data_IF_355964036202
#
_entry.id   IF_355964036202
#
_cell.length_a   1.000
_cell.length_b   1.000
_cell.length_c   1.000
_cell.angle_alpha   90.00
_cell.angle_beta   90.00
_cell.angle_gamma   90.00
#
_symmetry.space_group_name_H-M   'P 1'
#
loop_
_entity.id
_entity.type
_entity.pdbx_description
1 polymer ?
#
# COMPACT_ATOMS: atom_id res chain seq x y z
N UNK A 1 3.92 -29.70 18.38
CA UNK A 1 4.19 -31.49 18.07
C UNK A 1 4.96 -31.48 16.78
N UNK A 2 5.92 -31.95 16.30
CA UNK A 2 6.08 -32.14 15.68
C UNK A 2 6.15 -33.57 14.41
N UNK A 3 6.57 -33.35 13.24
CA UNK A 3 5.71 -34.54 12.40
C UNK A 3 6.51 -35.46 12.23
N UNK A 4 5.15 -36.33 12.55
CA UNK A 4 5.45 -38.04 13.02
C UNK A 4 5.42 -38.79 11.41
N UNK A 5 6.40 -39.81 11.30
CA UNK A 5 6.19 -40.37 10.08
C UNK A 5 5.86 -41.64 10.54
N UNK A 6 5.51 -42.40 9.53
CA UNK A 6 4.78 -43.60 9.72
C UNK A 6 6.01 -44.66 9.40
N UNK A 7 6.33 -45.02 10.42
CA UNK A 7 7.45 -46.49 10.15
C UNK A 7 6.92 -47.38 9.03
N UNK A 8 7.09 -47.95 7.62
CA UNK A 8 7.00 -48.82 6.85
C UNK A 8 7.42 -50.16 6.65
N UNK A 9 8.46 -50.15 7.84
CA UNK A 9 9.81 -51.25 8.02
C UNK A 9 10.95 -51.43 6.85
N UNK A 10 11.50 -52.01 6.63
CA UNK A 10 12.26 -52.27 6.05
C UNK A 10 12.19 -53.53 4.81
N UNK A 11 11.03 -54.22 4.77
CA UNK A 11 10.48 -54.66 3.69
C UNK A 11 9.28 -55.22 3.51
N UNK A 12 8.85 -55.49 2.85
CA UNK A 12 7.37 -56.02 2.76
C UNK A 12 7.22 -57.17 3.72
N UNK A 13 6.10 -56.94 4.86
CA UNK A 13 5.57 -58.20 5.93
C UNK A 13 7.11 -58.30 7.01
N UNK A 14 7.49 -57.76 6.76
CA UNK A 14 8.95 -57.96 8.02
C UNK A 14 8.57 -57.67 9.63
N UNK A 15 7.47 -57.13 9.50
CA UNK A 15 7.59 -56.94 11.09
C UNK A 15 7.79 -55.89 11.60
N UNK A 16 8.57 -55.27 10.83
CA UNK A 16 9.10 -53.99 11.74
C UNK A 16 8.70 -52.67 11.30
N UNK A 17 7.55 -52.56 10.71
CA UNK A 17 6.96 -51.16 10.19
C UNK A 17 5.80 -51.02 11.60
N UNK A 18 5.48 -50.21 11.39
CA UNK A 18 4.21 -49.60 12.46
C UNK A 18 3.25 -50.40 11.76
N UNK A 19 2.24 -51.02 13.02
CA UNK A 19 1.20 -51.36 12.95
C UNK A 19 -0.18 -50.18 12.26
N UNK A 20 -0.76 -51.32 12.19
CA UNK A 20 -1.78 -49.93 11.26
C UNK A 20 -2.72 -49.01 11.98
N UNK A 21 -2.78 -49.46 13.21
CA UNK A 21 -3.46 -48.43 14.12
C UNK A 21 -2.44 -47.66 14.47
N UNK A 22 -1.04 -47.63 15.18
CA UNK A 22 0.33 -46.64 15.23
C UNK A 22 0.41 -46.29 13.74
N UNK A 23 0.37 -46.38 12.54
CA UNK A 23 0.64 -45.50 11.28
C UNK A 23 -1.11 -44.48 11.24
N UNK A 24 -2.05 -44.92 11.53
CA UNK A 24 -3.01 -44.54 11.65
C UNK A 24 -3.67 -43.38 12.30
N UNK A 25 -2.75 -43.70 13.90
CA UNK A 25 -2.91 -42.64 15.28
C UNK A 25 -1.75 -41.23 14.50
N UNK A 26 -0.27 -41.71 14.58
CA UNK A 26 0.50 -40.62 13.60
C UNK A 26 -0.39 -39.93 12.17
N UNK A 27 -0.84 -40.49 11.38
CA UNK A 27 -1.22 -39.56 10.68
C UNK A 27 -2.88 -38.52 11.18
N UNK A 28 -3.87 -39.22 12.02
CA UNK A 28 -4.37 -38.51 12.71
C UNK A 28 -3.95 -37.49 13.69
N UNK A 29 -2.69 -37.27 14.27
CA UNK A 29 -2.22 -36.65 15.26
C UNK A 29 -1.37 -35.88 13.94
N UNK A 30 -0.69 -35.64 12.91
CA UNK A 30 -0.36 -34.36 11.84
C UNK A 30 -1.50 -33.89 11.16
N UNK A 31 -2.85 -34.51 11.03
CA UNK A 31 -3.73 -33.97 10.37
C UNK A 31 -4.47 -32.98 11.60
N UNK A 32 -4.48 -33.41 13.43
CA UNK A 32 -5.24 -32.40 14.41
C UNK A 32 -3.91 -30.99 14.27
N UNK A 33 -2.77 -31.01 14.20
CA UNK A 33 -1.69 -30.25 14.65
C UNK A 33 -1.61 -29.41 13.12
N UNK A 34 -2.21 -29.92 11.81
CA UNK A 34 -2.29 -28.93 11.06
C UNK A 34 -3.57 -28.16 10.98
N UNK A 35 -4.59 -28.53 10.98
CA UNK A 35 -5.75 -28.13 11.54
C UNK A 35 -5.80 -27.00 12.79
N UNK A 36 -5.04 -27.38 13.72
CA UNK A 36 -4.68 -26.57 14.68
C UNK A 36 -3.97 -25.26 14.68
N UNK A 37 -3.27 -25.48 13.55
CA UNK A 37 -2.33 -24.24 13.20
C UNK A 37 -3.17 -23.48 11.83
N UNK A 38 -3.85 -23.88 11.42
CA UNK A 38 -4.78 -23.38 10.13
C UNK A 38 -6.38 -23.32 10.64
N UNK A 39 -6.34 -23.73 11.84
CA UNK A 39 -7.86 -23.48 12.13
C UNK A 39 -8.20 -24.17 13.66
N UNK A 40 -9.35 -24.73 13.94
CA UNK A 40 -9.71 -25.10 15.33
C UNK A 40 -9.67 -26.17 15.37
N UNK A 41 -8.41 -26.81 15.15
CA UNK A 41 -8.34 -28.30 15.50
C UNK A 41 -9.18 -29.51 15.12
N UNK A 42 -10.25 -28.83 14.49
CA UNK A 42 -10.94 -29.95 13.81
C UNK A 42 -11.58 -29.75 12.20
N UNK A 43 -11.43 -28.26 11.99
CA UNK A 43 -12.07 -26.80 11.07
C UNK A 43 -10.98 -26.10 10.27
N UNK A 44 -10.58 -25.97 8.93
CA UNK A 44 -9.78 -25.01 8.56
C UNK A 44 -10.66 -23.45 9.26
N UNK A 45 -10.35 -22.60 9.65
CA UNK A 45 -10.86 -20.87 9.64
C UNK A 45 -11.89 -20.71 8.60
N UNK A 46 -12.63 -20.42 8.30
CA UNK A 46 -13.19 -19.58 7.54
C UNK A 46 -12.36 -18.57 6.65
N UNK A 47 -12.02 -17.98 7.36
CA UNK A 47 -10.85 -16.98 6.58
C UNK A 47 -9.53 -17.39 5.63
N UNK A 48 -9.56 -18.51 5.44
CA UNK A 48 -8.44 -19.19 4.52
C UNK A 48 -9.07 -20.24 3.61
N UNK A 49 -8.72 -19.99 2.38
CA UNK A 49 -9.48 -20.77 1.55
C UNK A 49 -8.36 -20.71 0.43
N UNK A 50 -8.19 -21.89 -0.32
CA UNK A 50 -7.52 -21.87 -1.56
C UNK A 50 -8.16 -22.49 -2.53
N UNK A 51 -7.53 -21.85 -3.91
CA UNK A 51 -7.50 -22.46 -5.50
C UNK A 51 -6.21 -23.34 -5.96
N UNK A 52 -6.13 -23.36 -7.23
CA UNK A 52 -4.97 -23.77 -7.77
C UNK A 52 -3.96 -22.71 -7.70
N UNK A 53 -4.42 -21.55 -7.95
CA UNK A 53 -3.58 -20.34 -7.91
C UNK A 53 -3.63 -18.90 -7.22
N UNK A 54 -4.56 -19.02 -6.09
CA UNK A 54 -4.91 -18.03 -4.91
C UNK A 54 -4.84 -18.54 -3.61
N UNK A 55 -4.56 -18.45 -2.66
CA UNK A 55 -4.90 -18.49 -1.44
C UNK A 55 -5.30 -16.85 -0.62
N UNK A 56 -6.44 -17.26 -0.27
CA UNK A 56 -8.14 -16.12 0.04
C UNK A 56 -7.65 -16.15 1.43
N UNK A 57 -7.11 -15.13 2.00
CA UNK A 57 -7.67 -15.05 3.64
C UNK A 57 -8.36 -13.82 3.85
N UNK A 58 -9.47 -14.29 4.34
CA UNK A 58 -10.69 -13.08 4.98
C UNK A 58 -10.14 -12.65 6.44
N UNK A 59 -10.30 -11.43 6.15
CA UNK A 59 -9.53 -10.72 7.70
C UNK A 59 -8.55 -10.22 8.15
N UNK A 60 -7.11 -10.72 7.03
CA UNK A 60 -5.83 -11.31 8.04
C UNK A 60 -5.90 -10.18 8.98
N UNK A 61 -4.90 -11.01 10.21
CA UNK A 61 -4.21 -9.97 11.29
C UNK A 61 -2.72 -10.07 11.02
N UNK A 62 -2.10 -8.89 10.21
CA UNK A 62 -0.51 -8.97 10.26
C UNK A 62 -0.11 -8.89 11.41
N UNK A 63 0.96 -9.40 12.36
CA UNK A 63 0.66 -9.26 13.85
C UNK A 63 2.30 -8.53 13.64
N UNK A 64 3.41 -8.44 12.90
CA UNK A 64 4.28 -7.86 12.47
C UNK A 64 4.60 -6.89 11.44
N UNK A 65 4.77 -7.21 10.11
CA UNK A 65 5.10 -6.89 8.80
C UNK A 65 3.97 -7.49 7.57
N UNK A 66 3.86 -6.90 6.51
CA UNK A 66 3.70 -7.71 5.42
C UNK A 66 5.05 -7.14 4.46
N UNK A 67 5.45 -8.49 4.65
CA UNK A 67 7.02 -8.33 3.29
C UNK A 67 5.80 -8.42 2.24
N UNK A 68 5.79 -8.03 1.05
CA UNK A 68 5.69 -7.91 -0.14
C UNK A 68 6.92 -8.46 -1.29
N UNK A 69 7.89 -8.82 -0.81
CA UNK A 69 9.15 -9.19 -1.53
C UNK A 69 9.71 -8.03 -2.97
N UNK A 70 9.05 -6.65 -3.02
CA UNK A 70 9.43 -6.11 -4.55
C UNK A 70 7.83 -6.32 -5.21
N UNK A 71 6.73 -6.85 -4.56
CA UNK A 71 5.56 -7.29 -5.74
C UNK A 71 4.72 -5.91 -5.10
N UNK A 72 3.79 -5.71 -5.73
CA UNK A 72 3.09 -4.76 -5.74
C UNK A 72 1.62 -5.00 -4.83
N UNK A 73 0.94 -4.03 -4.34
CA UNK A 73 -0.17 -4.14 -3.30
C UNK A 73 -1.08 -3.31 -4.59
N UNK A 74 -1.92 -4.16 -5.00
CA UNK A 74 -2.88 -3.96 -6.09
C UNK A 74 -4.13 -3.66 -5.02
N UNK A 75 -4.52 -2.67 -5.45
CA UNK A 75 -5.91 -2.11 -4.90
C UNK A 75 -7.24 -2.09 -5.42
N UNK A 76 -7.36 -2.42 -6.76
CA UNK A 76 -8.66 -2.91 -7.19
C UNK A 76 -8.55 -4.27 -8.58
N UNK A 77 -9.79 -4.06 -9.21
CA UNK A 77 -9.98 -5.50 -9.56
C UNK A 77 -9.10 -5.68 -11.17
N UNK A 78 -8.61 -4.79 -11.73
CA UNK A 78 -8.04 -4.66 -13.02
C UNK A 78 -6.90 -4.30 -13.02
N UNK A 79 -5.91 -4.02 -11.60
CA UNK A 79 -4.85 -4.42 -11.30
C UNK A 79 -3.97 -3.14 -12.02
N UNK A 80 -4.99 -1.79 -12.12
CA UNK A 80 -4.19 -0.52 -12.21
C UNK A 80 -4.02 0.27 -11.19
N UNK A 81 -4.77 0.26 -9.95
CA UNK A 81 -4.43 1.37 -8.79
C UNK A 81 -4.37 0.49 -8.21
N UNK A 82 -2.50 1.14 -7.63
CA UNK A 82 -1.89 0.07 -6.42
C UNK A 82 -0.55 1.39 -5.57
N UNK A 83 -0.01 0.39 -4.91
CA UNK A 83 1.29 1.34 -4.46
C UNK A 83 2.27 -0.02 -4.42
N UNK A 84 3.51 0.68 -5.02
CA UNK A 84 4.54 -0.14 -5.49
C UNK A 84 5.73 0.41 -5.11
N UNK A 85 6.83 -0.19 -4.98
CA UNK A 85 8.49 0.25 -5.46
C UNK A 85 9.31 -0.64 -6.53
N UNK A 86 8.99 -0.11 -6.98
CA UNK A 86 9.42 -0.43 -9.11
C UNK A 86 11.09 -0.14 -8.97
N UNK A 87 11.57 0.87 -8.10
CA UNK A 87 13.14 1.55 -7.59
C UNK A 87 13.23 1.09 -6.50
N UNK A 88 14.58 1.59 -6.33
CA UNK A 88 15.28 1.10 -4.71
C UNK A 88 14.98 2.42 -4.04
N UNK A 89 14.47 2.82 -2.84
CA UNK A 89 14.18 4.03 -2.04
C UNK A 89 13.05 4.48 -2.35
N UNK A 90 11.93 4.08 -3.07
CA UNK A 90 11.17 4.61 -3.98
C UNK A 90 10.03 4.16 -3.80
N UNK A 91 8.59 5.27 -3.83
CA UNK A 91 7.43 4.35 -3.59
C UNK A 91 6.37 5.23 -4.28
N UNK A 92 6.07 4.86 -5.25
CA UNK A 92 4.96 5.13 -6.32
C UNK A 92 3.48 4.91 -5.64
N UNK A 93 2.91 5.36 -6.08
CA UNK A 93 1.61 5.46 -5.68
C UNK A 93 0.25 5.70 -7.54
N UNK A 94 0.52 4.79 -7.64
CA UNK A 94 -0.41 4.53 -9.51
C UNK A 94 -2.45 4.36 -9.42
N UNK A 95 -2.55 5.18 -10.47
CA UNK A 95 -3.88 5.22 -10.13
C UNK A 95 -4.59 5.21 -12.12
N UNK A 96 -5.24 3.81 -12.46
CA UNK A 96 -5.24 4.32 -13.64
C UNK A 96 -3.69 3.56 -14.86
N UNK A 97 -2.97 2.85 -13.79
CA UNK A 97 -2.20 2.73 -14.72
C UNK A 97 -0.64 3.69 -15.08
N UNK A 98 -0.82 4.85 -14.17
CA UNK A 98 -0.24 5.70 -14.03
C UNK A 98 0.39 6.15 -12.51
N UNK A 99 1.52 6.75 -12.57
CA UNK A 99 2.20 6.95 -11.31
C UNK A 99 1.67 8.08 -10.71
N UNK A 100 0.60 8.64 -9.95
CA UNK A 100 0.12 9.46 -9.68
C UNK A 100 1.63 10.27 -8.65
N UNK A 101 1.39 10.04 -7.44
CA UNK A 101 2.75 10.65 -7.01
C UNK A 101 3.77 9.71 -6.30
N UNK A 102 5.09 10.03 -5.83
CA UNK A 102 5.90 9.06 -5.58
C UNK A 102 6.72 9.97 -4.59
N UNK A 103 7.15 8.94 -4.05
CA UNK A 103 7.85 9.32 -2.74
C UNK A 103 9.49 9.20 -2.43
N UNK A 104 10.15 9.82 -2.50
CA UNK A 104 11.68 9.03 -1.82
C UNK A 104 11.67 9.51 -0.65
N UNK A 105 13.15 9.80 -0.27
CA UNK A 105 13.84 9.93 0.54
C UNK A 105 13.52 11.80 1.09
N UNK A 106 13.64 11.97 -0.18
CA UNK A 106 14.45 13.42 -0.19
C UNK A 106 13.40 14.11 -1.14
N UNK A 107 12.10 13.75 -1.33
CA UNK A 107 10.62 14.24 -1.93
C UNK A 107 9.66 13.89 -2.01
N UNK A 108 8.41 14.53 -1.96
CA UNK A 108 7.28 14.05 -2.84
C UNK A 108 7.16 14.75 -3.94
N UNK A 109 6.19 14.12 -5.03
CA UNK A 109 6.70 14.37 -6.40
C UNK A 109 5.32 14.12 -6.67
N UNK A 110 4.34 15.44 -6.82
CA UNK A 110 2.87 14.92 -7.23
C UNK A 110 2.67 14.76 -8.87
N UNK A 111 3.62 14.41 -9.47
CA UNK A 111 4.06 14.38 -10.72
C UNK A 111 3.11 15.39 -11.64
N UNK A 112 3.08 16.52 -11.25
CA UNK A 112 2.38 17.91 -12.00
C UNK A 112 0.92 17.13 -11.62
N UNK A 113 0.15 17.03 -10.48
CA UNK A 113 -1.10 16.73 -10.32
C UNK A 113 -1.33 17.95 -9.24
N UNK A 114 -2.41 18.48 -9.36
CA UNK A 114 -2.59 19.61 -8.16
C UNK A 114 -3.19 18.94 -6.84
N UNK A 115 -2.56 19.70 -5.98
CA UNK A 115 -2.80 19.93 -4.35
C UNK A 115 -4.01 20.40 -3.84
N UNK A 116 -4.98 20.03 -3.71
CA UNK A 116 -6.36 20.46 -3.74
C UNK A 116 -6.44 20.41 -1.93
N UNK A 117 -6.87 21.68 -1.84
CA UNK A 117 -6.89 22.03 -0.44
C UNK A 117 -8.15 22.13 0.68
N UNK A 118 -9.29 22.28 -0.49
CA UNK A 118 -11.57 21.90 0.47
C UNK A 118 -11.88 20.93 -0.29
N UNK A 119 -13.00 20.70 -0.45
CA UNK A 119 -13.77 19.98 -0.35
C UNK A 119 -14.77 20.08 -2.03
N UNK A 120 -14.79 21.45 -2.60
CA UNK A 120 -14.96 21.57 -3.99
C UNK A 120 -13.98 21.91 -4.77
N UNK A 121 -13.17 21.44 -4.50
CA UNK A 121 -11.85 21.55 -5.43
C UNK A 121 -11.71 22.78 -5.72
N UNK A 122 -11.56 24.09 -5.74
CA UNK A 122 -11.65 25.69 -6.36
C UNK A 122 -10.31 26.09 -5.31
N UNK A 123 -9.78 25.56 -4.09
CA UNK A 123 -8.75 26.53 -3.63
C UNK A 123 -7.87 24.92 -3.65
N UNK A 124 -6.33 25.35 -4.46
CA UNK A 124 -5.60 24.63 -4.42
C UNK A 124 -3.78 25.28 -4.76
N UNK A 125 -3.21 24.20 -4.74
CA UNK A 125 -1.44 24.31 -5.03
C UNK A 125 -1.59 23.69 -6.51
N UNK A 126 -0.62 24.21 -7.59
CA UNK A 126 -0.39 23.96 -8.62
C UNK A 126 0.76 24.38 -9.40
N UNK A 127 1.27 23.02 -10.25
CA UNK A 127 2.47 23.85 -11.14
C UNK A 127 1.89 23.44 -12.67
N UNK A 128 0.77 24.65 -13.56
CA UNK A 128 0.04 24.51 -14.17
C UNK A 128 0.71 24.64 -15.69
N UNK A 129 2.57 25.26 -15.56
CA UNK A 129 3.00 25.52 -16.52
C UNK A 129 4.69 25.24 -15.52
N UNK A 130 5.90 24.96 -16.64
CA UNK A 130 7.38 24.88 -16.16
C UNK A 130 7.66 26.39 -15.39
N UNK A 131 8.04 25.76 -14.04
CA UNK A 131 8.96 27.13 -13.36
C UNK A 131 7.81 27.94 -13.23
N UNK A 132 6.51 27.50 -12.71
CA UNK A 132 5.23 28.13 -12.40
C UNK A 132 4.75 27.42 -11.13
N UNK A 133 4.57 28.11 -10.14
CA UNK A 133 3.52 27.85 -8.49
C UNK A 133 2.39 28.37 -8.81
N UNK A 134 1.18 28.19 -8.97
CA UNK A 134 -0.36 29.29 -8.76
C UNK A 134 -0.64 28.63 -7.46
N UNK A 135 -1.32 29.56 -6.85
CA UNK A 135 -1.82 29.37 -5.80
C UNK A 135 -3.65 29.60 -6.24
N UNK A 136 -4.52 29.10 -6.01
CA UNK A 136 -5.70 29.33 -6.61
C UNK A 136 -7.02 29.34 -4.99
N UNK A 137 -8.04 30.31 -5.37
CA UNK A 137 -9.14 30.46 -4.00
C UNK A 137 -9.84 30.51 -5.13
N UNK A 138 -11.16 29.79 -4.87
CA UNK A 138 -12.42 30.12 -5.36
C UNK A 138 -12.25 29.44 -7.29
N UNK A 139 -11.10 29.06 -7.61
CA UNK A 139 -11.11 28.35 -8.86
C UNK A 139 -10.13 29.56 -9.61
N UNK A 140 -9.54 30.75 -8.79
CA UNK A 140 -8.72 31.60 -9.45
C UNK A 140 -7.71 31.47 -9.14
N UNK A 141 -6.48 31.80 -10.41
CA UNK A 141 -5.15 31.84 -9.91
C UNK A 141 -5.40 33.47 -8.67
N UNK A 142 -4.63 33.43 -7.61
CA UNK A 142 -4.52 34.51 -6.66
C UNK A 142 -3.69 35.12 -6.49
N UNK A 143 -2.39 34.04 -6.32
CA UNK A 143 -0.60 34.13 -6.78
C UNK A 143 -0.44 33.28 -7.81
N UNK A 144 0.92 33.96 -8.19
CA UNK A 144 1.51 33.53 -8.95
C UNK A 144 2.92 33.23 -8.91
N UNK A 145 3.94 32.24 -8.99
CA UNK A 145 5.44 32.53 -8.44
C UNK A 145 6.08 31.90 -10.03
N UNK A 146 6.81 32.40 -10.70
CA UNK A 146 7.29 32.23 -12.08
C UNK A 146 8.76 32.68 -11.89
N UNK A 147 9.76 32.57 -12.65
CA UNK A 147 10.68 32.88 -12.70
C UNK A 147 10.73 34.56 -12.80
N UNK A 148 11.57 35.04 -11.79
CA UNK A 148 11.60 36.22 -12.01
C UNK A 148 10.30 37.25 -11.27
N UNK A 149 9.35 36.60 -11.07
CA UNK A 149 7.97 37.61 -10.93
C UNK A 149 7.00 37.12 -9.73
N UNK A 150 6.67 37.74 -9.00
CA UNK A 150 5.65 36.91 -7.54
C UNK A 150 4.54 38.42 -8.24
N UNK A 151 3.80 37.78 -9.25
CA UNK A 151 2.35 38.20 -9.05
C UNK A 151 1.06 37.90 -8.23
N UNK A 152 0.61 38.81 -7.71
CA UNK A 152 -0.71 38.55 -6.74
C UNK A 152 -1.95 39.52 -7.23
N UNK A 153 -2.96 38.51 -7.92
CA UNK A 153 -4.04 38.86 -8.56
C UNK A 153 -5.20 38.99 -7.55
N UNK A 154 -6.27 39.86 -7.97
CA UNK A 154 -7.48 40.61 -7.57
C UNK A 154 -8.42 39.97 -8.95
N UNK A 155 -9.95 39.66 -8.66
CA UNK A 155 -10.96 39.55 -9.50
C UNK A 155 -11.84 40.52 -9.51
N UNK A 156 -11.23 41.83 -9.45
CA UNK A 156 -11.39 42.94 -10.06
C UNK A 156 -12.40 44.20 -9.22
N UNK A 157 -12.40 43.91 -7.44
CA UNK A 157 -12.20 44.48 -6.29
C UNK A 157 -11.30 44.69 -5.84
N UNK A 158 -10.85 45.74 -5.43
CA UNK A 158 -9.73 47.08 -4.55
C UNK A 158 -8.66 45.73 -4.36
N UNK A 159 -7.44 45.43 -4.78
CA UNK A 159 -6.44 44.21 -4.33
C UNK A 159 -5.63 45.39 -3.12
N UNK A 160 -5.66 44.66 -1.94
CA UNK A 160 -4.33 45.34 -1.05
C UNK A 160 -3.13 44.41 -0.94
N UNK A 161 -2.37 44.76 -1.15
CA UNK A 161 -1.11 44.27 -0.61
C UNK A 161 -0.76 45.14 0.41
N UNK A 162 -0.66 44.55 1.53
CA UNK A 162 -0.02 45.36 2.56
C UNK A 162 0.98 45.24 2.88
N UNK A 163 2.28 45.55 2.56
CA UNK A 163 3.81 45.54 2.87
C UNK A 163 3.99 45.82 4.65
N UNK A 164 4.75 45.20 5.19
CA UNK A 164 4.72 46.24 6.66
C UNK A 164 5.97 46.35 6.33
N UNK A 165 6.74 47.63 5.94
CA UNK A 165 8.14 47.79 6.17
C UNK A 165 8.72 48.46 7.21
N UNK A 166 8.87 47.39 8.69
CA UNK A 166 9.46 48.17 9.94
C UNK A 166 10.52 49.33 9.21
N UNK A 167 10.46 51.09 9.44
CA UNK A 167 11.05 51.72 9.34
C UNK A 167 12.10 51.64 10.53
N UNK A 168 13.30 51.22 10.98
CA UNK A 168 14.42 51.56 11.98
C UNK A 168 14.79 52.98 11.50
N UNK A 169 14.03 54.12 12.29
CA UNK A 169 14.43 55.29 12.31
C UNK A 169 16.02 55.15 13.28
N UNK A 170 16.73 55.69 12.98
CA UNK A 170 18.17 55.44 13.48
C UNK A 170 18.62 57.12 13.60
#
# INVERSE_FOLDING_TARGET
>A
MAYQSIGLGSSANDGTGDTLRAGGDKVNDNFVELYTLLGTGSALTSGLSATATVVTLTAPVIATSLDLNGSELILDVDADTSITADSDDTIDFKIGGADIFQMTATKLDLNGKELVLDADADTSITADSDDTINIKLGGNDRIDLSTGLVSIKNDGAKSQVRLYLSLIHI
#
